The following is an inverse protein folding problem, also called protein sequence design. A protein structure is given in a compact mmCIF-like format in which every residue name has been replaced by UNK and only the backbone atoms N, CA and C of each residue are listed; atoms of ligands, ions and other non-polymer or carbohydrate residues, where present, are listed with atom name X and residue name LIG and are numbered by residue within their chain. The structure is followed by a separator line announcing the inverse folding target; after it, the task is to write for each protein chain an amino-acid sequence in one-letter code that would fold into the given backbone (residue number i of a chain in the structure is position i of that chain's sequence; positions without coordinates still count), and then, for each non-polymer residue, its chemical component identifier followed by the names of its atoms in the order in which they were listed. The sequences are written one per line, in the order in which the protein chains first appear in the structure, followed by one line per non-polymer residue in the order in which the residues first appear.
data_IF_008355344875
#
_entry.id   IF_008355344875
#
_cell.length_a   1.000
_cell.length_b   1.000
_cell.length_c   1.000
_cell.angle_alpha   90.00
_cell.angle_beta   90.00
_cell.angle_gamma   90.00
#
_symmetry.space_group_name_H-M   'P 1'
#
loop_
_entity.id
_entity.type
_entity.pdbx_description
1 polymer ?
#
# COMPACT_ATOMS: atom_id res chain seq x y z
N UNK A 1 -6.17 15.00 17.44
CA UNK A 1 -5.70 14.33 16.43
C UNK A 1 -5.06 12.97 17.18
N UNK A 2 -5.70 12.40 16.55
CA UNK A 2 -5.77 10.86 17.17
C UNK A 2 -4.18 10.36 16.19
N UNK A 3 -3.63 10.07 16.88
CA UNK A 3 -2.35 9.91 16.08
C UNK A 3 -2.39 8.39 15.68
N UNK A 4 -2.11 8.34 14.20
CA UNK A 4 -2.24 6.95 13.28
C UNK A 4 -1.39 5.56 13.92
N UNK A 5 -0.24 6.28 15.01
CA UNK A 5 0.93 5.13 15.93
C UNK A 5 0.58 3.74 16.15
N UNK A 6 -0.93 3.90 16.70
CA UNK A 6 -1.46 2.56 17.17
C UNK A 6 -2.32 1.73 16.53
N UNK A 7 -2.92 3.00 15.26
CA UNK A 7 -4.13 1.63 14.58
C UNK A 7 -3.43 1.59 13.51
N UNK A 8 -2.78 0.26 13.35
CA UNK A 8 -2.07 -0.03 11.67
C UNK A 8 -1.80 -1.65 12.67
N UNK A 9 -1.61 -2.91 11.40
CA UNK A 9 -1.43 -4.41 11.78
C UNK A 9 -0.10 -4.25 12.51
N UNK A 10 1.13 -3.73 12.28
CA UNK A 10 2.28 -3.62 12.82
C UNK A 10 2.29 -3.47 14.50
N UNK A 11 1.40 -2.37 14.97
CA UNK A 11 1.00 -2.15 16.30
C UNK A 11 0.19 -3.24 16.98
N UNK A 12 -0.83 -4.07 16.29
CA UNK A 12 -1.04 -5.45 16.82
C UNK A 12 -0.17 -6.52 16.73
N UNK A 13 0.47 -6.19 15.47
CA UNK A 13 1.50 -7.33 15.43
C UNK A 13 2.46 -7.50 16.96
N UNK A 14 2.74 -6.57 17.33
CA UNK A 14 3.62 -5.99 18.42
C UNK A 14 2.80 -6.48 19.96
N UNK A 15 2.01 -5.93 20.24
CA UNK A 15 1.07 -6.50 21.11
C UNK A 15 0.55 -7.70 21.23
N UNK A 16 0.20 -8.91 20.22
CA UNK A 16 0.25 -10.27 20.29
C UNK A 16 1.57 -10.27 20.73
N UNK A 17 2.87 -10.62 20.04
CA UNK A 17 4.26 -11.14 20.24
C UNK A 17 4.27 -10.56 21.80
N UNK A 18 3.94 -9.30 22.14
CA UNK A 18 3.89 -8.79 23.87
C UNK A 18 3.54 -9.68 24.49
N UNK A 19 1.89 -10.32 24.50
CA UNK A 19 1.39 -10.80 25.29
C UNK A 19 2.04 -12.19 25.46
N UNK A 20 2.97 -12.61 24.54
CA UNK A 20 3.22 -14.18 24.84
C UNK A 20 4.19 -14.20 25.48
N UNK A 21 5.27 -13.20 24.90
CA UNK A 21 6.57 -13.17 25.37
C UNK A 21 6.81 -12.51 26.28
N UNK A 22 5.81 -11.42 27.01
CA UNK A 22 6.08 -10.39 27.94
C UNK A 22 7.31 -9.34 27.33
N UNK A 23 8.14 -9.41 26.31
CA UNK A 23 9.01 -8.32 25.81
C UNK A 23 8.31 -7.62 25.07
N UNK A 24 9.08 -6.38 24.37
CA UNK A 24 8.53 -5.31 23.06
C UNK A 24 9.85 -5.71 21.73
N UNK A 25 9.42 -6.90 21.26
CA UNK A 25 10.50 -6.95 19.87
C UNK A 25 9.69 -6.40 19.09
N UNK A 26 10.02 -5.68 18.27
CA UNK A 26 10.18 -4.42 17.12
C UNK A 26 10.26 -5.59 15.90
N UNK A 27 9.56 -5.55 15.03
CA UNK A 27 9.64 -6.26 13.56
C UNK A 27 9.95 -7.89 13.75
N UNK A 28 9.27 -8.23 14.44
CA UNK A 28 8.84 -9.64 14.43
C UNK A 28 8.06 -10.03 13.21
N UNK A 29 8.72 -11.14 12.76
CA UNK A 29 8.26 -12.05 11.77
C UNK A 29 7.52 -12.99 11.83
N UNK A 30 7.00 -13.47 13.38
CA UNK A 30 6.59 -14.40 13.69
C UNK A 30 5.26 -14.61 13.31
N UNK A 31 4.50 -13.44 13.29
CA UNK A 31 3.63 -13.03 13.38
C UNK A 31 3.64 -12.71 11.58
N UNK A 32 2.28 -13.70 10.62
CA UNK A 32 1.73 -13.25 9.05
C UNK A 32 0.68 -12.88 9.00
N UNK A 33 0.87 -11.83 8.41
CA UNK A 33 -0.81 -11.20 7.48
C UNK A 33 -0.94 -11.82 6.71
N UNK A 34 -2.29 -11.80 6.54
CA UNK A 34 -3.26 -12.40 5.18
C UNK A 34 -3.63 -11.44 4.94
N UNK A 35 -4.22 -11.91 3.51
CA UNK A 35 -4.78 -10.73 2.51
C UNK A 35 -6.19 -11.18 1.84
N UNK A 36 -6.02 -12.59 1.89
CA UNK A 36 -6.98 -13.23 1.03
C UNK A 36 -8.05 -13.98 1.72
N UNK A 37 -8.80 -15.06 1.48
CA UNK A 37 -9.88 -15.43 2.04
C UNK A 37 -9.90 -15.40 3.69
N UNK A 38 -9.88 -14.38 4.56
CA UNK A 38 -10.09 -13.59 5.78
C UNK A 38 -10.93 -14.20 6.39
N UNK A 39 -12.06 -14.87 5.61
CA UNK A 39 -13.06 -15.50 6.33
C UNK A 39 -12.99 -16.92 7.03
N UNK A 40 -12.21 -17.83 6.31
CA UNK A 40 -11.13 -19.23 6.84
C UNK A 40 -9.79 -18.88 7.80
N UNK A 41 -9.05 -17.66 7.31
CA UNK A 41 -7.60 -17.56 7.34
C UNK A 41 -7.68 -16.63 8.80
N UNK A 42 -8.23 -15.98 9.09
CA UNK A 42 -8.29 -14.72 9.89
C UNK A 42 -7.60 -13.78 9.33
N UNK A 43 -7.20 -12.46 10.06
CA UNK A 43 -5.85 -11.32 9.12
C UNK A 43 -4.68 -11.75 9.83
N UNK A 44 -4.71 -12.23 10.65
CA UNK A 44 -3.20 -12.45 11.08
C UNK A 44 -3.00 -14.30 11.47
N UNK A 45 -1.92 -14.45 11.37
CA UNK A 45 -1.53 -16.18 12.39
C UNK A 45 0.09 -16.12 12.30
N UNK A 46 0.08 -17.26 13.07
CA UNK A 46 1.16 -17.77 13.62
C UNK A 46 1.34 -18.98 13.77
N UNK A 47 2.76 -19.67 13.67
CA UNK A 47 2.72 -20.87 14.39
C UNK A 47 2.53 -21.62 15.54
N UNK A 48 1.91 -22.32 16.05
CA UNK A 48 1.53 -22.78 17.39
C UNK A 48 2.91 -23.74 17.76
N UNK A 49 3.88 -24.11 17.23
CA UNK A 49 5.37 -24.80 17.32
C UNK A 49 6.04 -24.03 17.75
N UNK A 50 6.95 -24.07 19.31
CA UNK A 50 7.48 -23.75 19.79
C UNK A 50 8.92 -23.21 19.50
N UNK A 51 9.33 -24.10 17.89
CA UNK A 51 10.27 -23.84 17.60
C UNK A 51 10.30 -22.54 16.25
N UNK A 52 9.20 -22.36 16.30
CA UNK A 52 9.41 -20.76 15.68
C UNK A 52 9.31 -19.58 16.27
N UNK A 53 9.27 -19.87 17.97
CA UNK A 53 9.85 -18.80 18.82
C UNK A 53 10.74 -18.76 19.46
N UNK A 54 11.47 -19.49 19.33
CA UNK A 54 12.94 -20.00 20.07
C UNK A 54 14.13 -18.59 20.09
N UNK A 55 13.66 -17.97 19.15
CA UNK A 55 14.34 -16.27 18.71
C UNK A 55 13.65 -15.35 20.14
N UNK A 56 12.75 -16.03 19.87
CA UNK A 56 12.16 -14.47 21.01
C UNK A 56 12.05 -15.24 22.23
N UNK A 57 12.00 -16.79 22.97
CA UNK A 57 11.70 -17.17 24.24
C UNK A 57 12.58 -18.42 24.63
N UNK A 58 13.00 -18.36 25.94
CA UNK A 58 13.84 -19.57 26.26
C UNK A 58 12.80 -20.27 26.89
N UNK A 59 12.32 -21.96 26.56
CA UNK A 59 11.63 -22.33 28.08
C UNK A 59 12.62 -23.69 28.33
N UNK A 60 12.36 -23.40 30.24
CA UNK A 60 13.41 -24.20 30.61
C UNK A 60 12.58 -25.30 30.76
N UNK A 61 11.76 -25.78 30.70
CA UNK A 61 10.35 -27.25 31.02
C UNK A 61 10.12 -28.01 29.51
N UNK A 62 10.59 -27.53 28.59
CA UNK A 62 10.93 -28.42 27.26
C UNK A 62 9.75 -28.26 26.66
N UNK A 63 8.94 -27.20 26.36
CA UNK A 63 7.75 -26.55 25.49
C UNK A 63 7.22 -27.48 24.38
N UNK A 64 6.54 -27.85 23.98
CA UNK A 64 6.19 -28.28 22.36
C UNK A 64 5.53 -26.95 21.40
N UNK A 65 4.86 -26.35 22.54
CA UNK A 65 4.10 -25.17 22.11
C UNK A 65 4.03 -23.96 22.67
N UNK A 66 3.81 -22.71 21.93
CA UNK A 66 3.93 -21.29 22.37
C UNK A 66 2.77 -21.16 23.76
N UNK A 67 1.71 -21.67 23.27
CA UNK A 67 0.41 -22.11 24.10
C UNK A 67 0.93 -22.62 25.49
N UNK A 68 1.82 -23.42 25.60
CA UNK A 68 2.23 -24.65 26.97
C UNK A 68 3.45 -23.78 27.11
N UNK A 69 4.07 -22.51 26.75
CA UNK A 69 4.96 -22.06 27.12
C UNK A 69 4.00 -20.71 28.01
N UNK A 70 3.35 -20.80 27.42
CA UNK A 70 2.23 -19.66 27.74
C UNK A 70 1.68 -19.30 29.37
N UNK A 71 1.09 -20.67 29.54
CA UNK A 71 -0.01 -21.59 30.31
C UNK A 71 1.50 -22.06 31.85
N UNK A 72 2.88 -22.17 31.46
CA UNK A 72 3.71 -22.56 32.32
C UNK A 72 3.84 -21.44 32.98
N UNK A 73 4.15 -20.52 32.56
CA UNK A 73 4.52 -18.95 32.84
C UNK A 73 3.89 -18.19 33.53
N UNK A 74 1.95 -18.35 33.38
CA UNK A 74 1.34 -17.80 33.83
C UNK A 74 0.46 -18.67 35.26
N UNK A 75 0.78 -19.74 35.60
CA UNK A 75 0.73 -20.73 36.32
C UNK A 75 -0.68 -21.67 35.62
N UNK A 76 -1.37 -21.36 34.79
CA UNK A 76 -2.58 -22.27 34.39
C UNK A 76 -2.21 -23.37 35.16
N UNK A 77 -3.62 -23.52 35.59
CA UNK A 77 -3.57 -24.80 36.27
C UNK A 77 -4.16 -25.93 35.11
N UNK A 78 -4.05 -27.47 35.02
CA UNK A 78 -4.36 -28.36 34.45
C UNK A 78 -5.39 -28.57 34.01
N UNK A 79 -5.95 -27.83 32.98
CA UNK A 79 -6.58 -28.66 31.86
C UNK A 79 -7.08 -30.00 31.50
N UNK A 80 -8.61 -30.69 31.30
CA UNK A 80 -8.19 -32.18 31.51
C UNK A 80 -7.85 -32.76 29.90
N UNK A 81 -7.34 -31.31 28.90
CA UNK A 81 -6.95 -31.36 27.52
C UNK A 81 -5.98 -30.38 27.00
N UNK A 82 -5.49 -30.58 26.16
CA UNK A 82 -4.67 -29.09 25.42
C UNK A 82 -5.50 -28.65 24.55
N UNK A 83 -6.88 -28.95 24.42
CA UNK A 83 -7.74 -28.24 23.69
C UNK A 83 -8.25 -27.00 24.66
N UNK A 84 -8.77 -27.50 25.75
CA UNK A 84 -9.20 -26.60 27.09
C UNK A 84 -8.34 -25.68 27.30
N UNK A 85 -7.04 -25.73 27.57
CA UNK A 85 -5.81 -24.83 27.86
C UNK A 85 -5.46 -23.74 26.19
N UNK A 86 -5.90 -24.33 25.34
CA UNK A 86 -5.77 -23.51 23.99
C UNK A 86 -7.00 -22.17 24.05
N UNK A 87 -8.23 -22.85 24.41
CA UNK A 87 -9.46 -22.03 24.60
C UNK A 87 -9.42 -20.87 25.65
N UNK A 88 -8.94 -21.46 26.92
CA UNK A 88 -8.58 -20.96 27.77
C UNK A 88 -7.36 -19.24 27.51
N UNK A 89 -6.28 -19.71 26.89
CA UNK A 89 -5.42 -18.91 26.44
C UNK A 89 -5.84 -17.78 25.50
N UNK A 90 -6.95 -18.60 24.45
CA UNK A 90 -7.34 -17.45 23.64
C UNK A 90 -8.44 -16.97 24.29
N UNK A 91 -9.62 -16.61 24.93
CA UNK A 91 -9.84 -16.26 26.32
C UNK A 91 -9.70 -15.14 26.75
N UNK A 92 -7.82 -15.45 26.99
CA UNK A 92 -7.16 -14.20 27.92
C UNK A 92 -6.60 -12.84 26.67
N UNK A 93 -6.34 -13.92 25.95
CA UNK A 93 -5.99 -12.68 24.41
C UNK A 93 -6.71 -12.22 24.29
N UNK A 94 -8.18 -12.35 23.67
CA UNK A 94 -9.23 -11.43 23.15
C UNK A 94 -9.41 -10.41 24.26
N UNK A 95 -9.46 -10.98 25.67
CA UNK A 95 -10.12 -10.27 26.94
C UNK A 95 -8.94 -9.11 26.63
N UNK A 96 -7.43 -9.44 26.90
CA UNK A 96 -6.54 -8.35 26.72
C UNK A 96 -6.45 -7.61 25.72
N UNK A 97 -6.88 -7.90 24.67
CA UNK A 97 -7.05 -7.01 23.56
C UNK A 97 -8.06 -5.82 23.29
N UNK A 98 -9.25 -6.28 24.55
CA UNK A 98 -10.01 -5.59 24.35
C UNK A 98 -9.80 -4.12 25.12
N UNK A 99 -8.58 -3.82 25.28
CA UNK A 99 -7.56 -2.49 25.76
C UNK A 99 -6.68 -1.81 24.63
N UNK A 100 -7.14 -2.29 23.26
CA UNK A 100 -6.08 -2.31 22.23
C UNK A 100 -6.83 -1.53 21.52
N UNK A 101 -6.37 -0.87 20.17
CA UNK A 101 -6.90 0.38 19.23
C UNK A 101 -7.67 -0.61 18.24
N UNK A 102 -7.31 -2.27 18.01
CA UNK A 102 -7.64 -3.03 17.26
C UNK A 102 -8.48 -4.30 17.79
N UNK A 103 -9.56 -4.54 18.46
CA UNK A 103 -10.13 -5.63 19.27
C UNK A 103 -9.59 -7.22 18.47
N UNK A 104 -9.39 -8.25 19.02
CA UNK A 104 -8.94 -9.57 18.43
C UNK A 104 -10.65 -10.16 18.77
N UNK A 105 -11.55 -10.35 17.47
CA UNK A 105 -13.06 -10.93 17.35
C UNK A 105 -12.77 -12.74 18.27
N UNK A 106 -12.15 -13.39 18.02
CA UNK A 106 -11.83 -14.48 17.38
C UNK A 106 -10.30 -15.28 17.56
N UNK A 107 -9.74 -16.31 18.50
CA UNK A 107 -8.49 -16.79 17.76
C UNK A 107 -9.62 -18.69 17.16
N UNK A 108 -8.42 -18.92 16.50
CA UNK A 108 -8.65 -20.52 15.72
C UNK A 108 -7.24 -20.94 15.91
N UNK A 109 -7.37 -22.74 16.24
CA UNK A 109 -6.67 -22.79 16.30
C UNK A 109 -6.76 -23.69 14.87
N UNK A 110 -6.03 -24.15 13.37
CA UNK A 110 -5.96 -24.79 12.41
C UNK A 110 -4.84 -25.25 12.34
N UNK A 111 -4.86 -26.46 12.10
CA UNK A 111 -3.78 -27.67 12.22
C UNK A 111 -2.52 -27.03 12.80
N UNK A 112 -1.68 -26.55 12.43
CA UNK A 112 -0.48 -26.32 12.97
C UNK A 112 0.10 -24.65 13.00
N UNK A 113 -0.86 -24.26 12.97
CA UNK A 113 -1.15 -22.12 12.60
C UNK A 113 -2.68 -21.85 13.99
N UNK A 114 -2.01 -20.99 14.40
CA UNK A 114 -3.33 -20.36 15.33
C UNK A 114 -3.50 -19.00 14.32
N UNK A 115 -4.65 -19.00 14.00
CA UNK A 115 -5.15 -17.73 13.39
C UNK A 115 -5.84 -16.68 14.56
N UNK A 116 -5.94 -15.48 14.05
CA UNK A 116 -6.61 -14.43 14.77
C UNK A 116 -7.75 -13.88 13.78
N UNK A 117 -8.65 -13.54 13.78
CA UNK A 117 -9.81 -12.55 13.24
C UNK A 117 -9.96 -11.14 13.95
N UNK A 118 -9.50 -10.49 13.39
CA UNK A 118 -9.75 -8.92 13.85
C UNK A 118 -11.53 -8.66 13.87
N UNK A 119 -11.25 -7.33 14.56
CA UNK A 119 -12.80 -6.67 14.91
C UNK A 119 -13.20 -5.60 13.90
N UNK A 120 -13.85 -6.30 12.79
CA UNK A 120 -14.12 -5.66 11.92
C UNK A 120 -14.66 -3.96 11.65
N UNK A 121 -15.47 -3.99 12.79
CA UNK A 121 -16.16 -2.69 13.56
C UNK A 121 -15.43 -1.51 13.74
N UNK A 122 -14.19 -1.97 14.21
CA UNK A 122 -12.79 -1.09 14.77
C UNK A 122 -12.63 -0.99 13.20
N UNK A 123 -11.85 -1.64 12.72
CA UNK A 123 -11.39 -1.50 11.64
C UNK A 123 -11.92 -0.86 10.19
N UNK A 124 -13.40 -1.02 10.04
CA UNK A 124 -13.85 -0.25 9.05
C UNK A 124 -14.09 1.42 9.35
N UNK A 125 -14.61 1.53 10.36
CA UNK A 125 -15.25 2.80 10.96
C UNK A 125 -13.39 3.63 11.12
N UNK A 126 -12.99 3.46 12.12
CA UNK A 126 -11.94 4.06 12.23
C UNK A 126 -10.82 4.14 10.87
N UNK A 127 -10.72 3.21 10.13
CA UNK A 127 -9.71 3.29 9.00
C UNK A 127 -10.48 4.30 8.13
N UNK A 128 -11.40 4.39 7.97
CA UNK A 128 -12.56 5.15 7.02
C UNK A 128 -12.06 6.60 7.29
N UNK A 129 -12.69 6.93 8.93
CA UNK A 129 -12.76 8.31 9.47
C UNK A 129 -11.57 8.91 9.41
N UNK A 130 -9.90 7.98 9.48
CA UNK A 130 -8.93 8.28 9.64
C UNK A 130 -8.63 9.04 8.33
N UNK A 131 -8.87 7.97 7.35
CA UNK A 131 -8.61 8.37 6.41
C UNK A 131 -8.97 9.61 5.27
N UNK A 132 -10.01 9.90 5.81
CA UNK A 132 -10.89 11.22 5.39
C UNK A 132 -10.48 12.32 6.21
N UNK A 133 -9.97 12.20 7.66
CA UNK A 133 -9.68 13.33 8.49
C UNK A 133 -8.85 13.48 7.77
N UNK A 134 -7.42 12.57 7.57
CA UNK A 134 -6.18 13.07 7.62
C UNK A 134 -5.59 13.58 6.10
N UNK A 135 -6.46 12.79 5.05
CA UNK A 135 -6.17 13.20 3.79
C UNK A 135 -4.90 13.16 3.06
N UNK A 136 -4.35 14.24 2.70
CA UNK A 136 -3.01 13.75 1.89
C UNK A 136 -1.94 12.94 3.18
N UNK A 137 -2.22 13.48 4.40
CA UNK A 137 -1.42 12.75 5.56
C UNK A 137 -1.15 11.84 6.24
N UNK A 138 -2.50 10.98 5.53
CA UNK A 138 -3.30 9.38 5.75
C UNK A 138 -1.77 8.27 5.72
N UNK A 139 -1.73 7.79 6.95
CA UNK A 139 -0.34 6.92 7.34
C UNK A 139 1.47 7.69 7.60
N UNK A 140 1.09 8.97 7.40
CA UNK A 140 2.29 9.46 7.61
C UNK A 140 2.85 9.31 9.23
N UNK A 141 4.06 9.08 9.74
CA UNK A 141 4.53 8.89 10.90
C UNK A 141 4.87 10.15 11.42
N UNK A 142 4.81 10.27 12.55
CA UNK A 142 5.78 11.55 13.56
C UNK A 142 7.35 11.91 13.20
N UNK A 143 7.33 12.90 13.24
CA UNK A 143 8.93 13.59 13.39
C UNK A 143 9.76 12.96 13.95
N UNK A 144 10.99 12.15 13.27
CA UNK A 144 11.94 11.83 13.75
C UNK A 144 12.97 12.17 14.16
N UNK A 145 12.90 13.77 13.63
CA UNK A 145 13.97 14.53 13.70
C UNK A 145 15.22 14.21 13.08
N UNK A 146 15.33 13.06 12.03
CA UNK A 146 16.40 12.50 11.57
C UNK A 146 16.34 13.04 10.59
N UNK A 147 17.56 13.68 9.26
CA UNK A 147 18.11 14.18 8.07
C UNK A 147 18.24 13.50 7.57
N UNK A 148 17.96 13.43 5.94
CA UNK A 148 18.47 12.65 5.22
C UNK A 148 19.13 13.94 3.69
N UNK A 149 20.06 13.23 2.68
CA UNK A 149 20.20 14.20 1.71
C UNK A 149 20.35 13.20 0.90
N UNK A 150 19.67 13.50 -0.15
CA UNK A 150 19.87 12.70 -1.39
C UNK A 150 20.21 13.16 -2.92
N UNK A 151 20.93 12.70 -3.45
CA UNK A 151 21.76 12.84 -4.75
C UNK A 151 21.61 11.88 -5.69
N UNK A 152 21.37 12.13 -6.90
CA UNK A 152 21.68 11.01 -8.15
C UNK A 152 22.93 11.22 -8.85
N UNK A 153 23.36 10.25 -9.38
CA UNK A 153 24.55 10.73 -10.41
C UNK A 153 24.12 10.44 -11.72
N UNK A 154 24.04 11.41 -12.71
CA UNK A 154 23.44 10.84 -14.14
C UNK A 154 24.22 9.66 -14.79
N UNK A 155 23.87 8.73 -15.28
CA UNK A 155 24.47 7.96 -16.05
C UNK A 155 25.01 8.65 -17.51
N UNK A 156 26.31 8.38 -17.75
CA UNK A 156 26.77 9.48 -19.39
C UNK A 156 26.26 9.16 -20.11
N UNK A 157 25.93 7.50 -20.56
CA UNK A 157 25.55 6.65 -21.77
C UNK A 157 24.12 6.86 -22.06
N UNK A 158 23.21 6.54 -21.14
CA UNK A 158 21.79 6.32 -20.75
C UNK A 158 21.00 7.36 -20.63
N UNK A 159 20.16 8.30 -21.47
CA UNK A 159 19.25 8.54 -20.35
C UNK A 159 17.91 8.13 -19.97
N UNK A 160 17.45 7.74 -20.39
CA UNK A 160 16.76 6.76 -19.43
C UNK A 160 17.09 6.20 -18.13
N UNK A 161 18.33 5.46 -17.81
CA UNK A 161 19.12 5.08 -16.74
C UNK A 161 18.86 6.40 -15.80
N UNK A 162 19.43 7.51 -16.61
CA UNK A 162 19.56 8.56 -15.54
C UNK A 162 17.98 8.98 -15.20
N UNK A 163 17.03 8.84 -15.77
CA UNK A 163 15.88 9.39 -15.11
C UNK A 163 15.00 8.35 -14.24
N UNK A 164 16.05 7.02 -14.72
CA UNK A 164 15.41 6.14 -13.31
C UNK A 164 15.97 6.06 -12.41
N UNK A 165 17.02 7.14 -12.09
CA UNK A 165 18.18 7.24 -10.78
C UNK A 165 17.27 8.29 -10.24
N UNK A 166 16.84 9.52 -10.86
CA UNK A 166 16.18 10.57 -10.54
C UNK A 166 14.85 10.60 -10.03
N UNK A 167 13.91 9.31 -10.84
CA UNK A 167 12.73 8.95 -10.36
C UNK A 167 12.66 8.33 -8.72
N UNK A 168 13.87 7.34 -8.54
CA UNK A 168 13.98 6.55 -7.11
C UNK A 168 14.85 7.48 -6.27
N UNK A 169 15.34 8.74 -6.50
CA UNK A 169 15.82 9.43 -5.57
C UNK A 169 14.33 10.59 -5.22
N UNK A 170 13.26 10.95 -5.97
CA UNK A 170 12.42 11.42 -5.55
C UNK A 170 11.38 10.50 -4.88
N UNK A 171 10.97 9.52 -5.56
CA UNK A 171 9.93 8.65 -4.26
C UNK A 171 10.98 8.06 -3.14
N UNK A 172 12.15 8.24 -3.14
CA UNK A 172 12.66 8.20 -1.22
C UNK A 172 12.73 9.02 -0.64
N UNK A 173 12.77 10.51 -1.80
CA UNK A 173 12.44 12.05 -0.74
C UNK A 173 11.12 11.52 -0.09
N UNK A 174 10.00 11.77 -1.24
CA UNK A 174 9.06 11.44 -0.73
C UNK A 174 8.23 10.02 0.26
N UNK A 175 8.46 9.06 0.14
CA UNK A 175 8.53 7.72 1.42
C UNK A 175 9.26 8.23 2.69
N UNK A 176 10.57 8.79 2.55
CA UNK A 176 11.30 9.94 3.73
C UNK A 176 9.84 10.98 4.39
N UNK A 177 9.53 11.70 3.67
CA UNK A 177 8.60 12.10 4.51
C UNK A 177 7.31 11.82 5.09
N UNK A 178 7.03 10.63 4.59
CA UNK A 178 6.11 10.00 4.84
C UNK A 178 6.46 9.25 6.47
N UNK A 179 7.88 8.92 6.62
CA UNK A 179 8.28 8.58 7.76
C UNK A 179 8.73 9.50 8.82
N UNK A 180 8.50 10.84 8.76
CA UNK A 180 8.82 11.68 9.74
C UNK A 180 10.30 12.22 9.28
N UNK A 181 10.96 11.96 8.25
CA UNK A 181 12.09 12.06 8.37
C UNK A 181 12.08 13.60 7.21
N UNK A 182 13.28 14.74 7.80
CA UNK A 182 13.44 15.79 6.58
C UNK A 182 14.50 15.56 6.04
N UNK A 183 14.48 16.11 4.33
CA UNK A 183 15.06 16.20 3.66
C UNK A 183 15.93 17.44 3.85
N UNK A 184 17.53 17.32 4.04
CA UNK A 184 18.35 18.62 4.16
C UNK A 184 19.23 18.93 3.21
N UNK A 185 19.42 19.80 2.98
CA UNK A 185 20.24 20.84 1.95
C UNK A 185 22.39 20.95 2.82
N UNK A 186 21.69 21.20 3.99
CA UNK A 186 22.86 21.26 5.24
C UNK A 186 24.26 19.99 4.96
N UNK A 187 25.68 20.59 4.40
CA UNK A 187 26.56 19.81 5.06
C UNK A 187 26.97 19.20 6.13
N UNK A 188 26.08 18.81 7.00
CA UNK A 188 26.50 18.11 8.35
C UNK A 188 25.65 17.05 8.70
N UNK A 189 24.51 16.23 7.93
CA UNK A 189 23.89 15.28 7.54
C UNK A 189 24.27 14.02 7.53
N UNK A 190 24.28 13.07 8.41
CA UNK A 190 25.03 11.92 8.73
C UNK A 190 24.22 10.70 7.67
N UNK A 191 23.05 11.35 7.01
CA UNK A 191 22.44 10.15 6.32
C UNK A 191 22.23 10.69 4.54
N UNK A 192 23.53 10.53 3.98
CA UNK A 192 24.10 11.14 2.80
C UNK A 192 23.90 9.94 1.87
N UNK A 193 22.64 9.73 0.70
CA UNK A 193 22.73 8.70 -0.58
C UNK A 193 23.08 9.42 -1.50
N UNK A 194 23.80 8.84 -2.64
CA UNK A 194 24.00 8.73 -3.90
C UNK A 194 23.75 7.59 -4.69
N UNK A 195 22.31 7.93 -5.63
CA UNK A 195 21.11 7.03 -6.10
C UNK A 195 22.43 6.92 -7.53
N UNK A 196 23.06 5.55 -8.41
CA UNK A 196 24.21 5.79 -9.36
C UNK A 196 23.93 4.47 -10.16
N UNK A 197 23.92 4.28 -11.16
CA UNK A 197 24.05 3.15 -12.11
C UNK A 197 25.20 2.48 -11.79
N UNK A 198 26.18 2.85 -11.44
CA UNK A 198 27.51 2.20 -11.26
C UNK A 198 28.10 1.87 -9.89
N UNK A 199 28.38 -0.09 -9.39
CA UNK A 199 28.63 -0.28 -9.15
C UNK A 199 30.09 -0.13 -7.51
N UNK A 200 30.89 0.36 -9.17
CA UNK A 200 32.23 0.47 -8.58
C UNK A 200 32.47 2.04 -8.97
N UNK A 201 33.70 2.37 -8.35
CA UNK A 201 34.18 4.17 -8.47
C UNK A 201 33.55 5.01 -7.68
N UNK A 202 34.42 6.12 -7.08
CA UNK A 202 34.26 7.08 -6.49
C UNK A 202 32.96 8.01 -6.41
N UNK A 203 32.61 8.38 -5.54
CA UNK A 203 31.53 9.02 -4.92
C UNK A 203 31.91 10.28 -4.09
N UNK A 204 31.21 11.44 -4.33
CA UNK A 204 31.40 12.50 -2.92
C UNK A 204 31.46 11.87 -1.74
N UNK A 205 32.48 12.36 -1.20
CA UNK A 205 32.79 12.38 0.47
C UNK A 205 31.90 12.39 1.22
N UNK A 206 31.78 11.25 2.30
CA UNK A 206 30.65 11.41 3.10
C UNK A 206 29.27 10.83 2.37
N UNK A 207 29.01 10.58 1.38
CA UNK A 207 27.76 9.95 0.78
C UNK A 207 27.96 8.05 0.63
N UNK A 208 27.01 7.63 1.32
CA UNK A 208 26.74 5.86 0.60
C UNK A 208 26.10 5.55 -0.24
N UNK A 209 26.41 4.81 -1.12
CA UNK A 209 26.18 4.17 -2.37
C UNK A 209 25.26 3.57 -2.71
N UNK A 210 23.34 4.06 -3.15
CA UNK A 210 22.75 3.49 -3.49
C UNK A 210 22.45 2.93 -5.19
N UNK A 211 23.09 1.64 -5.35
CA UNK A 211 22.65 1.12 -6.35
C UNK A 211 21.66 0.88 -7.36
N UNK A 212 21.72 0.87 -8.51
CA UNK A 212 20.17 1.13 -9.17
C UNK A 212 20.82 0.28 -10.54
N UNK A 213 19.53 -0.72 -10.62
CA UNK A 213 19.72 -1.24 -12.21
C UNK A 213 19.78 -0.59 -13.16
N UNK A 214 20.42 -0.71 -14.65
CA UNK A 214 20.36 0.15 -15.70
C UNK A 214 18.94 -0.25 -16.56
N UNK A 215 18.56 0.50 -17.32
CA UNK A 215 17.19 0.42 -18.55
C UNK A 215 18.15 -0.32 -19.52
N UNK A 216 17.60 -1.19 -19.55
CA UNK A 216 17.75 -2.03 -21.14
C UNK A 216 17.05 -2.49 -22.24
N UNK A 217 17.20 -2.27 -23.47
CA UNK A 217 16.74 -2.73 -24.38
C UNK A 217 16.32 -4.12 -24.71
N UNK A 218 15.31 -4.16 -24.98
CA UNK A 218 14.90 -5.57 -25.36
C UNK A 218 15.27 -6.56 -26.03
N UNK A 219 15.78 -5.78 -27.40
CA UNK A 219 16.13 -6.03 -28.78
C UNK A 219 17.80 -6.95 -28.59
N UNK A 220 18.68 -6.08 -27.77
CA UNK A 220 20.11 -6.22 -27.65
C UNK A 220 20.30 -6.45 -26.55
N UNK A 221 19.31 -6.82 -25.79
CA UNK A 221 19.38 -7.07 -24.07
C UNK A 221 20.85 -6.40 -23.02
N UNK A 222 21.04 -5.52 -23.72
CA UNK A 222 21.66 -4.31 -23.24
C UNK A 222 21.68 -3.06 -22.79
N UNK A 223 22.31 -1.87 -21.90
CA UNK A 223 22.01 -0.73 -21.55
C UNK A 223 20.93 0.16 -23.05
N UNK A 224 19.87 0.43 -22.57
CA UNK A 224 19.75 1.78 -23.58
C UNK A 224 20.48 2.83 -23.75
N UNK A 225 20.68 3.14 -24.58
CA UNK A 225 21.81 4.71 -25.27
C UNK A 225 21.15 5.36 -26.74
N UNK A 226 20.32 5.13 -26.87
CA UNK A 226 19.69 5.67 -28.01
C UNK A 226 18.63 5.99 -27.37
N UNK A 227 17.58 5.70 -26.63
CA UNK A 227 16.27 6.02 -26.59
C UNK A 227 16.37 7.44 -25.95
N UNK A 228 15.83 8.57 -25.99
CA UNK A 228 15.82 9.17 -25.00
C UNK A 228 14.37 9.80 -24.19
N UNK A 229 14.30 10.08 -23.19
CA UNK A 229 13.19 10.13 -21.78
C UNK A 229 12.13 10.53 -23.08
N UNK A 230 12.16 12.10 -23.89
CA UNK A 230 10.92 12.59 -24.44
C UNK A 230 10.46 12.15 -25.34
N UNK A 231 11.60 10.84 -26.27
CA UNK A 231 11.26 10.34 -27.36
C UNK A 231 10.69 8.97 -26.97
N UNK A 232 10.50 8.72 -25.85
CA UNK A 232 9.93 7.40 -24.90
C UNK A 232 8.66 7.80 -24.43
N UNK A 233 8.43 8.98 -24.43
CA UNK A 233 7.04 9.44 -24.25
C UNK A 233 6.40 9.51 -25.44
N UNK A 234 7.13 10.34 -26.10
CA UNK A 234 6.23 10.55 -27.40
C UNK A 234 5.94 9.46 -27.89
N UNK A 235 6.86 8.02 -28.19
CA UNK A 235 6.39 6.76 -28.41
C UNK A 235 4.76 5.81 -28.02
N UNK A 236 5.23 6.30 -26.32
CA UNK A 236 3.94 6.02 -26.02
C UNK A 236 2.91 6.96 -25.80
N UNK A 237 2.91 8.34 -26.33
CA UNK A 237 1.41 9.02 -26.25
C UNK A 237 1.08 8.26 -27.50
N UNK A 238 2.00 8.33 -28.73
CA UNK A 238 1.51 7.62 -30.51
C UNK A 238 0.39 6.35 -29.94
N UNK A 239 1.28 5.65 -29.28
CA UNK A 239 0.43 4.44 -28.83
C UNK A 239 -0.78 4.10 -28.25
N UNK A 240 -0.48 4.79 -26.93
CA UNK A 240 -2.25 5.50 -26.57
C UNK A 240 -3.15 6.25 -27.41
N UNK A 241 -2.46 7.36 -28.25
CA UNK A 241 -3.66 7.72 -29.30
C UNK A 241 -4.58 6.74 -30.84
N UNK A 242 -3.44 5.89 -31.36
CA UNK A 242 -4.13 4.48 -31.33
C UNK A 242 -5.41 3.86 -31.18
N UNK A 243 -4.85 3.32 -29.96
CA UNK A 243 -5.52 3.18 -28.79
C UNK A 243 -7.07 3.64 -28.39
N UNK A 244 -6.86 4.85 -29.15
CA UNK A 244 -8.12 5.92 -28.28
C UNK A 244 -8.77 6.40 -29.19
N UNK A 245 -8.44 5.77 -30.62
CA UNK A 245 -8.94 6.29 -31.85
C UNK A 245 -10.58 6.48 -32.11
N UNK A 246 -11.39 5.58 -31.31
CA UNK A 246 -13.13 5.64 -31.25
C UNK A 246 -13.77 6.10 -29.78
N UNK A 247 -12.78 6.86 -28.37
CA UNK A 247 -13.00 6.98 -27.33
C UNK A 247 -13.44 8.42 -26.86
N UNK A 248 -12.14 9.22 -27.79
CA UNK A 248 -12.02 10.91 -27.52
C UNK A 248 -13.62 11.26 -28.26
N UNK A 249 -14.50 12.08 -27.64
CA UNK A 249 -14.97 12.97 -27.96
C UNK A 249 -14.62 14.17 -29.16
N UNK A 250 -14.69 14.48 -30.03
CA UNK A 250 -14.40 15.22 -30.98
C UNK A 250 -14.35 16.90 -30.38
N UNK A 251 -14.70 16.99 -28.83
CA UNK A 251 -15.26 17.92 -28.41
C UNK A 251 -14.07 18.98 -27.43
N UNK A 252 -13.02 17.98 -27.28
CA UNK A 252 -12.02 18.59 -26.77
C UNK A 252 -10.95 18.85 -27.06
N UNK A 253 -10.69 20.36 -26.74
CA UNK A 253 -9.54 20.89 -27.45
C UNK A 253 -8.31 20.40 -27.70
N UNK A 254 -7.42 20.35 -28.39
CA UNK A 254 -6.23 19.36 -28.69
C UNK A 254 -5.26 19.91 -28.02
N UNK A 255 -4.93 20.69 -27.44
CA UNK A 255 -4.32 20.85 -26.24
C UNK A 255 -4.18 20.08 -25.18
N UNK A 256 -5.57 20.20 -24.51
CA UNK A 256 -5.66 19.63 -23.58
C UNK A 256 -5.57 18.06 -23.45
N UNK A 257 -6.13 17.57 -25.03
CA UNK A 257 -6.24 16.28 -24.97
C UNK A 257 -4.40 15.50 -25.00
N UNK A 258 -3.59 16.29 -25.46
CA UNK A 258 -2.22 16.23 -25.57
C UNK A 258 -1.59 16.10 -24.52
N UNK A 259 -2.17 17.46 -23.77
CA UNK A 259 -1.51 17.36 -22.11
C UNK A 259 -1.71 15.79 -21.51
N UNK A 260 -2.93 15.57 -21.51
CA UNK A 260 -3.69 14.05 -20.78
C UNK A 260 -2.79 13.15 -21.41
N UNK A 261 -2.53 12.82 -22.74
CA UNK A 261 -2.01 11.92 -23.26
C UNK A 261 -0.63 11.85 -22.97
N UNK A 262 0.09 12.86 -22.71
CA UNK A 262 1.53 13.39 -22.32
C UNK A 262 1.25 12.54 -20.77
N UNK A 263 0.85 12.94 -19.69
CA UNK A 263 0.66 12.69 -18.39
C UNK A 263 0.62 11.03 -18.33
N UNK A 264 -0.50 10.30 -18.95
CA UNK A 264 -0.96 9.32 -19.41
C UNK A 264 0.21 8.33 -19.20
N UNK A 265 0.78 8.79 -20.55
CA UNK A 265 2.22 8.01 -21.09
C UNK A 265 3.39 8.37 -19.97
N UNK A 266 3.70 9.20 -19.53
CA UNK A 266 4.23 9.35 -18.07
C UNK A 266 4.27 8.27 -17.41
N UNK A 267 2.85 8.59 -17.18
CA UNK A 267 2.68 7.72 -15.50
C UNK A 267 2.77 6.45 -16.06
N UNK A 268 2.59 5.72 -17.15
CA UNK A 268 2.77 4.21 -17.77
C UNK A 268 4.24 4.30 -17.62
N UNK A 269 5.34 4.83 -17.78
CA UNK A 269 6.54 4.89 -18.13
C UNK A 269 7.31 4.79 -16.78
N UNK A 270 7.07 5.82 -15.51
CA UNK A 270 7.01 5.88 -14.74
C UNK A 270 6.75 4.10 -13.40
N UNK A 271 5.76 3.38 -14.01
CA UNK A 271 5.56 1.97 -14.02
C UNK A 271 6.38 1.39 -14.13
N UNK A 272 6.49 1.11 -15.62
CA UNK A 272 7.24 0.40 -16.21
C UNK A 272 9.12 -0.01 -15.52
N UNK A 273 9.65 1.59 -14.84
CA UNK A 273 10.97 1.87 -14.46
C UNK A 273 10.94 1.49 -12.98
N UNK A 274 9.66 1.45 -12.06
CA UNK A 274 8.89 1.54 -10.78
C UNK A 274 8.69 0.34 -10.35
N UNK A 275 8.37 -0.65 -11.38
CA UNK A 275 7.61 -2.13 -10.82
C UNK A 275 8.67 -2.85 -10.59
N UNK A 276 9.79 -2.78 -11.17
CA UNK A 276 11.27 -3.77 -10.75
C UNK A 276 12.11 -3.28 -9.32
N UNK A 277 12.55 -4.07 -8.56
CA UNK A 277 13.33 -3.85 -7.41
C UNK A 277 14.34 -2.95 -8.13
N UNK A 278 14.57 -1.85 -7.11
CA UNK A 278 15.53 -0.98 -7.82
C UNK A 278 17.12 -1.45 -8.30
N UNK A 279 17.45 -2.99 -7.33
CA UNK A 279 19.08 -3.13 -8.40
C UNK A 279 19.00 -4.27 -9.14
N UNK A 280 17.75 -4.15 -9.89
CA UNK A 280 17.86 -5.07 -11.00
C UNK A 280 17.15 -4.24 -12.47
N UNK A 281 17.84 -4.68 -13.03
CA UNK A 281 17.62 -3.97 -14.44
C UNK A 281 16.28 -4.11 -14.77
N UNK A 282 15.83 -3.00 -15.55
CA UNK A 282 14.73 -2.39 -16.03
C UNK A 282 15.05 -2.88 -17.69
N UNK A 283 13.96 -3.68 -18.55
CA UNK A 283 14.06 -3.90 -19.89
C UNK A 283 12.81 -3.27 -20.17
N UNK A 284 12.71 -2.05 -21.27
CA UNK A 284 11.89 -1.31 -22.40
C UNK A 284 11.82 -2.34 -23.45
N UNK A 285 10.45 -2.22 -23.70
CA UNK A 285 10.38 -2.79 -25.09
C UNK A 285 10.12 -1.48 -26.14
N UNK A 286 10.79 -1.86 -27.36
CA UNK A 286 10.50 -0.53 -28.50
C UNK A 286 10.23 -0.55 -29.52
N UNK A 287 9.24 -2.36 -29.60
CA UNK A 287 8.61 -2.56 -30.89
C UNK A 287 6.75 -2.60 -31.31
N UNK A 288 7.23 -1.83 -32.26
CA UNK A 288 5.07 -1.55 -32.98
C UNK A 288 4.85 -3.21 -33.33
N UNK A 289 5.52 -4.53 -32.88
CA UNK A 289 4.96 -6.02 -33.26
C UNK A 289 4.31 -6.60 -32.22
N UNK A 290 2.85 -6.78 -31.92
CA UNK A 290 2.10 -7.80 -31.43
C UNK A 290 2.72 -8.75 -30.90
N UNK A 291 3.18 -8.89 -29.34
CA UNK A 291 3.14 -9.83 -28.61
C UNK A 291 2.81 -9.58 -27.09
N UNK A 292 1.55 -10.14 -27.00
CA UNK A 292 0.57 -9.75 -25.53
C UNK A 292 1.07 -10.04 -24.24
N UNK A 293 2.10 -10.06 -24.13
CA UNK A 293 3.12 -10.16 -22.93
C UNK A 293 3.48 -8.78 -22.49
N UNK A 294 3.70 -7.68 -23.03
CA UNK A 294 4.23 -6.68 -22.45
C UNK A 294 2.95 -5.73 -21.83
N UNK A 295 1.40 -5.84 -22.09
CA UNK A 295 0.16 -5.17 -21.67
C UNK A 295 0.47 -5.05 -20.19
N UNK A 296 0.96 -6.30 -19.42
CA UNK A 296 0.96 -6.24 -18.17
C UNK A 296 1.28 -5.23 -17.21
N UNK A 297 2.61 -4.31 -17.92
CA UNK A 297 2.60 -3.02 -17.00
C UNK A 297 2.22 -1.49 -17.64
N UNK A 298 2.07 -1.55 -19.07
CA UNK A 298 1.00 -0.65 -19.05
C UNK A 298 -0.20 -0.42 -18.82
N UNK A 299 -1.08 -1.75 -18.66
CA UNK A 299 -2.33 -1.88 -17.52
C UNK A 299 -2.05 -0.95 -16.07
N UNK A 300 -1.47 -1.01 -15.70
CA UNK A 300 -0.81 -0.84 -13.92
C UNK A 300 -1.29 0.65 -13.83
N UNK A 301 -0.56 1.42 -14.08
CA UNK A 301 -1.13 3.40 -14.65
C UNK A 301 -2.12 3.26 -15.10
N UNK A 302 -2.53 3.01 -16.53
CA UNK A 302 -3.83 3.49 -16.93
C UNK A 302 -4.77 2.92 -16.21
N UNK A 303 -4.70 1.85 -15.38
CA UNK A 303 -5.73 0.89 -14.97
C UNK A 303 -6.16 2.17 -13.46
N UNK A 304 -4.90 1.95 -12.90
CA UNK A 304 -4.91 3.16 -11.67
C UNK A 304 -5.48 4.36 -11.59
N UNK A 305 -5.07 5.44 -12.80
CA UNK A 305 -5.73 6.57 -13.01
C UNK A 305 -7.46 6.48 -13.64
N UNK A 306 -7.61 5.15 -14.20
CA UNK A 306 -9.28 5.48 -14.71
C UNK A 306 -9.73 4.61 -13.61
N UNK A 307 -9.90 3.95 -12.50
CA UNK A 307 -10.23 3.77 -11.47
C UNK A 307 -10.48 5.15 -10.49
N UNK A 308 -9.58 5.41 -10.38
CA UNK A 308 -9.24 7.23 -9.89
C UNK A 308 -10.54 7.89 -10.26
N UNK A 309 -10.29 8.46 -11.96
CA UNK A 309 -11.33 8.95 -12.17
C UNK A 309 -12.67 8.20 -12.40
N UNK A 310 -13.16 7.00 -11.96
CA UNK A 310 -14.15 6.54 -11.95
C UNK A 310 -14.78 6.68 -10.55
N UNK A 311 -14.05 6.42 -9.33
CA UNK A 311 -14.64 6.96 -8.22
C UNK A 311 -14.94 8.70 -8.13
N UNK A 312 -14.22 9.47 -8.71
CA UNK A 312 -14.61 11.14 -8.71
C UNK A 312 -15.62 11.32 -9.27
N UNK A 313 -15.87 10.29 -10.85
CA UNK A 313 -17.27 10.50 -11.68
C UNK A 313 -18.50 10.06 -10.36
N UNK A 314 -17.84 9.03 -9.44
CA UNK A 314 -19.20 8.55 -8.87
C UNK A 314 -19.61 9.69 -7.58
N UNK A 315 -18.55 10.23 -7.55
CA UNK A 315 -18.80 11.54 -6.28
C UNK A 315 -19.23 12.32 -6.98
N UNK A 316 -18.88 13.10 -8.09
CA UNK A 316 -19.71 14.05 -8.80
C UNK A 316 -20.61 13.61 -9.27
N UNK A 317 -21.14 12.48 -10.08
CA UNK A 317 -23.16 12.19 -9.93
C UNK A 317 -23.63 12.32 -8.21
N UNK A 318 -22.83 11.63 -7.45
CA UNK A 318 -24.10 12.26 -6.34
C UNK A 318 -23.97 13.25 -5.83
N UNK A 319 -22.87 14.04 -6.00
CA UNK A 319 -23.21 15.98 -6.09
C UNK A 319 -24.23 16.40 -6.74
N UNK A 320 -24.17 15.47 -8.16
CA UNK A 320 -25.07 16.82 -8.89
C UNK A 320 -26.57 16.20 -8.17
N UNK A 321 -26.78 14.94 -8.57
CA UNK A 321 -28.00 14.13 -7.67
C UNK A 321 -28.54 14.81 -6.25
N UNK A 322 -27.88 15.02 -5.19
CA UNK A 322 -27.67 16.37 -4.19
C UNK A 322 -28.31 17.53 -4.46
N UNK A 323 -27.66 17.83 -5.05
CA UNK A 323 -28.47 19.28 -5.92
C UNK A 323 -29.47 19.65 -6.62
N UNK A 324 -29.90 18.66 -6.80
CA UNK A 324 -30.85 18.41 -7.59
C UNK A 324 -32.57 18.08 -6.72
N UNK A 325 -32.00 17.77 -5.70
CA UNK A 325 -32.81 17.00 -4.58
C UNK A 325 -33.55 15.63 -4.55
N UNK A 326 -32.45 14.77 -5.32
CA UNK A 326 -32.58 13.46 -5.56
C UNK A 326 -32.46 12.54 -4.59
N UNK A 327 -30.91 12.98 -4.04
CA UNK A 327 -30.53 12.67 -2.88
C UNK A 327 -30.55 13.45 -1.56
N UNK A 328 -30.16 13.09 -0.33
CA UNK A 328 -29.90 14.15 0.79
C UNK A 328 -28.49 14.32 0.98
N UNK A 329 -28.07 15.34 1.54
CA UNK A 329 -26.17 15.64 1.62
C UNK A 329 -25.69 14.37 2.97
N UNK A 330 -24.93 14.37 2.28
CA UNK A 330 -23.65 13.12 3.45
C UNK A 330 -23.33 13.86 4.86
N UNK A 331 -23.87 13.32 5.81
CA UNK A 331 -23.68 13.28 7.30
C UNK A 331 -22.56 13.32 7.10
N UNK A 332 -22.06 14.12 8.39
CA UNK A 332 -20.84 14.23 9.32
C UNK A 332 -20.50 12.41 9.26
N UNK A 333 -18.95 12.30 9.12
CA UNK A 333 -18.69 10.94 9.19
C UNK A 333 -18.90 10.73 10.44
N UNK A 334 -18.71 11.00 11.69
CA UNK A 334 -19.19 10.38 13.49
C UNK A 334 -20.20 9.83 13.01
N UNK A 335 -21.25 10.26 12.38
CA UNK A 335 -22.66 10.02 12.81
C UNK A 335 -23.14 8.93 11.43
N UNK A 336 -22.22 8.27 10.66
CA UNK A 336 -22.58 7.63 9.65
C UNK A 336 -21.81 6.08 10.21
N UNK A 337 -23.45 5.44 9.78
CA UNK A 337 -23.19 4.37 10.59
C UNK A 337 -22.68 3.24 9.70
N UNK A 338 -21.16 2.56 9.50
CA UNK A 338 -20.08 2.15 8.59
C UNK A 338 -20.66 0.10 9.14
N UNK A 339 -21.51 -0.05 9.89
CA UNK A 339 -21.83 -1.25 9.99
C UNK A 339 -22.71 -1.88 8.70
N UNK A 340 -22.94 -0.82 7.72
CA UNK A 340 -24.11 -1.40 6.31
C UNK A 340 -22.82 -1.46 5.51
N UNK A 341 -21.47 -1.70 6.00
CA UNK A 341 -20.26 -2.43 4.67
C UNK A 341 -20.13 -3.81 5.28
N UNK A 342 -20.80 -4.93 5.12
CA UNK A 342 -20.99 -6.42 5.27
C UNK A 342 -20.47 -7.19 4.37
N UNK A 343 -20.53 -6.88 2.67
CA UNK A 343 -20.12 -7.37 2.01
C UNK A 343 -18.53 -8.02 1.87
N UNK A 344 -17.77 -9.32 1.45
CA UNK A 344 -16.85 -9.48 1.25
C UNK A 344 -15.60 -8.64 0.60
N UNK A 345 -15.92 -8.59 -0.39
CA UNK A 345 -15.24 -7.50 -1.28
C UNK A 345 -15.37 -5.92 -0.63
N UNK A 346 -16.28 -5.31 0.33
CA UNK A 346 -15.38 -4.37 0.41
C UNK A 346 -15.18 -4.53 2.35
N UNK A 347 -15.07 -5.78 2.97
CA UNK A 347 -14.25 -5.89 3.86
C UNK A 347 -12.60 -5.74 2.92
N UNK A 348 -12.43 -6.99 1.75
CA UNK A 348 -11.10 -6.76 1.04
C UNK A 348 -10.43 -5.68 0.73
N UNK A 349 -11.97 -4.78 0.46
CA UNK A 349 -10.47 -3.19 0.10
C UNK A 349 -10.62 -2.49 1.45
N UNK A 350 -11.39 -2.59 2.66
CA UNK A 350 -10.61 -1.54 3.30
C UNK A 350 -9.38 -2.31 4.27
N UNK A 351 -9.61 -3.34 4.58
CA UNK A 351 -9.09 -3.98 5.19
C UNK A 351 -7.41 -3.42 4.52
N UNK A 352 -6.99 -4.28 3.29
CA UNK A 352 -6.14 -4.64 2.57
C UNK A 352 -5.61 -3.19 2.00
N UNK A 353 -6.77 -2.34 1.57
CA UNK A 353 -5.51 -1.18 1.00
C UNK A 353 -6.36 0.19 2.43
N UNK A 354 -7.32 0.20 3.08
CA UNK A 354 -7.22 1.65 3.50
C UNK A 354 -6.44 1.68 4.64
N UNK A 355 -7.07 0.18 5.50
CA UNK A 355 -5.78 -0.17 6.99
C UNK A 355 -4.55 -0.95 6.48
N UNK A 356 -4.67 -1.18 5.37
CA UNK A 356 -3.05 -1.79 5.14
C UNK A 356 -2.06 -0.73 4.42
N UNK A 357 -2.93 0.31 3.74
CA UNK A 357 -1.81 1.06 3.03
C UNK A 357 -0.16 2.02 3.92
N UNK A 358 -0.65 2.25 5.25
CA UNK A 358 0.64 2.19 6.01
C UNK A 358 1.64 1.28 6.18
N UNK A 359 0.82 0.51 6.19
CA UNK A 359 1.83 -1.30 6.21
C UNK A 359 2.81 -0.91 4.70
N UNK A 360 2.03 -1.19 3.65
CA UNK A 360 2.70 -0.55 2.51
C UNK A 360 3.28 0.75 2.45
N UNK A 361 3.36 1.76 2.79
CA UNK A 361 4.35 3.05 3.32
C UNK A 361 5.57 2.23 4.14
N UNK A 362 5.74 1.41 5.00
CA UNK A 362 6.68 0.91 5.81
C UNK A 362 7.32 -0.10 5.00
N UNK A 363 6.28 -0.81 3.90
CA UNK A 363 7.35 -2.01 3.15
C UNK A 363 7.99 -1.04 2.20
N UNK A 364 7.39 -0.10 1.60
CA UNK A 364 8.26 0.83 0.75
C UNK A 364 9.84 1.56 1.11
N UNK A 365 10.24 1.63 2.57
CA UNK A 365 11.04 1.98 2.90
C UNK A 365 11.29 1.43 3.79
N UNK A 366 12.98 1.18 4.23
CA UNK A 366 13.81 0.93 5.29
C UNK A 366 14.79 1.51 5.55
N UNK A 367 15.22 2.20 6.61
CA UNK A 367 16.37 3.19 7.30
C UNK A 367 17.12 2.29 7.67
N UNK A 368 16.86 1.33 8.59
CA UNK A 368 17.69 0.58 9.87
C UNK A 368 17.55 -0.78 9.03
N UNK A 369 18.76 -2.14 9.58
CA UNK A 369 19.96 -1.33 9.84
C UNK A 369 20.48 -0.36 7.80
N UNK A 370 19.79 -0.60 7.17
CA UNK A 370 20.62 -0.36 5.83
C UNK A 370 19.27 0.48 5.28
N UNK A 371 19.61 1.52 4.60
CA UNK A 371 18.58 2.48 3.69
C UNK A 371 18.37 1.73 2.65
N UNK A 372 17.10 1.04 2.00
CA UNK A 372 16.36 0.35 1.23
C UNK A 372 15.01 1.32 0.95
N UNK A 373 15.16 1.59 -0.67
CA UNK A 373 13.56 1.45 -0.82
C UNK A 373 13.36 0.63 -2.00
N UNK A 374 12.10 0.44 -2.21
CA UNK A 374 10.83 -0.40 -3.07
C UNK A 374 9.91 0.10 -3.51
N UNK A 375 10.24 0.92 -4.17
CA UNK A 375 9.01 1.90 -5.20
C UNK A 375 8.33 0.39 -5.83
N UNK A 376 8.87 -0.32 -6.44
CA UNK A 376 7.82 -1.54 -6.69
C UNK A 376 6.64 -2.21 -5.87
N UNK A 377 6.49 -2.45 -4.50
CA UNK A 377 5.77 -2.51 -3.68
C UNK A 377 4.30 -1.50 -3.67
N UNK A 378 4.42 -0.02 -3.95
CA UNK A 378 3.56 0.87 -4.50
C UNK A 378 3.01 0.78 -5.49
N UNK A 379 3.73 0.14 -6.92
CA UNK A 379 3.33 0.24 -8.17
C UNK A 379 2.19 -1.42 -7.88
N UNK A 380 2.80 -2.81 -7.15
CA UNK A 380 2.01 -4.16 -6.95
C UNK A 380 0.99 -3.77 -5.66
N UNK A 381 0.87 -2.63 -4.84
CA UNK A 381 -0.47 -2.26 -4.34
C UNK A 381 -1.45 -1.33 -4.80
N UNK A 382 -1.06 -0.47 -5.86
CA UNK A 382 -2.16 0.07 -6.91
C UNK A 382 -2.49 -1.25 -7.91
N UNK A 383 -1.80 -1.32 -8.35
CA UNK A 383 -2.42 -2.82 -9.15
C UNK A 383 -3.48 -3.34 -8.66
N UNK A 384 -3.19 -3.87 -7.42
CA UNK A 384 -4.10 -4.79 -6.72
C UNK A 384 -5.16 -3.84 -5.94
N UNK A 385 -5.14 -2.99 -5.91
CA UNK A 385 -6.53 -2.27 -5.42
C UNK A 385 -7.26 -2.26 -6.38
N UNK A 386 -6.61 -1.58 -7.57
CA UNK A 386 -7.33 -1.68 -9.02
C UNK A 386 -7.99 -2.51 -9.16
N UNK A 387 -7.36 -4.06 -9.07
CA UNK A 387 -8.62 -5.42 -9.74
C UNK A 387 -9.48 -5.38 -8.38
N UNK A 388 -9.23 -5.24 -7.57
CA UNK A 388 -10.21 -5.73 -6.37
C UNK A 388 -11.63 -4.73 -6.62
N UNK A 389 -10.51 -3.50 -6.63
CA UNK A 389 -11.93 -2.31 -7.35
C UNK A 389 -12.96 -2.75 -8.11
N UNK A 390 -12.07 -2.80 -9.36
CA UNK A 390 -13.31 -3.68 -10.53
C UNK A 390 -13.84 -4.28 -10.20
N UNK A 391 -13.93 -5.06 -9.81
CA UNK A 391 -14.47 -6.64 -8.90
C UNK A 391 -15.69 -6.13 -8.19
N UNK A 392 -15.42 -5.46 -7.49
CA UNK A 392 -16.46 -4.66 -6.58
C UNK A 392 -17.29 -3.96 -7.22
N UNK A 393 -17.28 -2.91 -8.54
CA UNK A 393 -17.61 -2.16 -8.82
C UNK A 393 -18.18 -2.53 -10.43
N UNK A 394 -17.76 -3.43 -10.32
CA UNK A 394 -18.89 -4.88 -11.92
C UNK A 394 -20.24 -5.34 -10.99
N UNK A 395 -20.24 -5.61 -9.25
CA UNK A 395 -20.93 -6.38 -8.71
C UNK A 395 -22.12 -5.79 -8.22
N UNK A 396 -21.37 -3.83 -7.68
CA UNK A 396 -22.39 -3.72 -6.01
C UNK A 396 -22.71 -2.17 -6.90
N UNK A 397 -23.82 -1.53 -7.23
CA UNK A 397 -24.31 -0.67 -7.40
C UNK A 397 -24.41 0.32 -6.19
N UNK A 398 -23.39 1.46 -6.31
CA UNK A 398 -23.03 2.99 -4.92
C UNK A 398 -24.23 3.30 -5.07
N UNK A 399 -24.55 4.22 -6.28
CA UNK A 399 -25.85 5.58 -5.95
C UNK A 399 -26.87 4.18 -6.71
N UNK A 400 -27.82 3.54 -5.68
CA UNK A 400 -29.14 2.97 -6.05
C UNK A 400 -29.49 4.08 -5.84
N UNK A 401 -31.28 3.63 -6.78
CA UNK A 401 -32.43 4.56 -6.77
C UNK A 401 -33.13 3.76 -6.33
N UNK A 402 -33.97 3.90 -5.02
CA UNK A 402 -34.57 3.39 -4.09
C UNK A 402 -35.11 3.74 -3.20
N UNK A 403 -36.12 3.28 -2.18
CA UNK A 403 -36.42 4.05 -1.09
C UNK A 403 -35.42 4.12 0.49
N UNK A 404 -35.92 5.25 0.98
CA UNK A 404 -35.44 5.53 2.15
C UNK A 404 -33.83 4.80 2.76
N UNK A 405 -34.47 3.54 3.18
CA UNK A 405 -33.51 2.67 4.32
C UNK A 405 -32.92 2.38 2.72
N UNK A 406 -32.03 2.50 1.85
CA UNK A 406 -31.15 1.97 0.84
C UNK A 406 -29.96 3.50 1.16
N UNK A 407 -30.45 4.45 1.84
CA UNK A 407 -29.73 5.43 2.06
C UNK A 407 -28.10 5.27 3.02
N UNK A 408 -28.81 4.60 4.05
CA UNK A 408 -27.61 4.37 4.84
C UNK A 408 -26.50 3.40 4.74
N UNK A 409 -26.66 2.29 3.49
CA UNK A 409 -25.46 1.66 2.55
C UNK A 409 -25.10 2.51 1.69
N UNK A 410 -25.90 3.18 1.04
CA UNK A 410 -25.38 4.35 -0.34
C UNK A 410 -23.95 5.25 0.59
N UNK A 411 -24.12 6.14 1.52
CA UNK A 411 -23.59 7.08 2.87
C UNK A 411 -22.53 5.67 2.94
N UNK A 412 -22.48 4.70 3.75
CA UNK A 412 -21.25 4.37 4.40
C UNK A 412 -20.41 3.76 3.15
N UNK A 413 -21.04 3.45 1.87
CA UNK A 413 -19.85 3.07 0.75
C UNK A 413 -19.95 4.54 -0.07
N UNK A 414 -19.95 5.45 -0.13
CA UNK A 414 -19.44 7.13 -0.59
C UNK A 414 -18.58 7.39 0.59
N UNK A 415 -18.51 6.86 1.80
CA UNK A 415 -17.55 7.37 2.31
C UNK A 415 -16.70 6.39 2.32
N UNK A 416 -16.66 5.10 2.21
CA UNK A 416 -15.55 3.73 1.81
C UNK A 416 -14.82 4.46 0.38
N UNK A 417 -15.39 5.15 -0.32
CA UNK A 417 -15.15 4.93 -1.93
C UNK A 417 -14.25 6.55 -1.78
N UNK A 418 -14.34 7.89 -1.01
CA UNK A 418 -13.89 8.87 -0.43
C UNK A 418 -12.70 8.24 0.25
N UNK A 419 -12.61 7.59 1.02
CA UNK A 419 -11.61 6.77 1.46
C UNK A 419 -10.13 6.55 0.71
N UNK A 420 -10.71 5.48 -0.69
CA UNK A 420 -10.05 4.53 -1.41
C UNK A 420 -9.75 6.02 -2.37
N UNK A 421 -10.11 7.20 -2.77
CA UNK A 421 -9.95 7.96 -3.29
C UNK A 421 -8.33 8.53 -2.76
N UNK A 422 -8.66 8.95 -1.13
CA UNK A 422 -7.75 9.48 -0.66
C UNK A 422 -5.97 8.42 -0.66
N UNK A 423 -6.03 7.13 -0.89
CA UNK A 423 -5.49 6.05 -0.87
C UNK A 423 -4.71 6.11 -2.13
N UNK A 424 -5.85 6.21 -3.16
CA UNK A 424 -5.09 6.56 -4.45
C UNK A 424 -4.44 7.57 -4.95
N UNK A 425 -4.54 8.85 -4.72
CA UNK A 425 -4.18 10.19 -4.38
C UNK A 425 -2.56 9.95 -4.03
N UNK A 426 -2.86 9.32 -2.30
CA UNK A 426 -1.69 9.76 -1.98
C UNK A 426 -0.26 8.42 -2.41
N UNK A 427 -0.55 7.22 -3.08
CA UNK A 427 0.23 6.42 -3.74
C UNK A 427 0.44 6.45 -5.28
N UNK A 428 0.09 7.19 -5.89
CA UNK A 428 0.13 7.60 -7.06
C UNK A 428 1.20 9.06 -6.68
N UNK A 429 0.90 9.90 -5.76
CA UNK A 429 1.94 10.95 -5.30
C UNK A 429 2.94 10.37 -4.96
N UNK A 430 3.49 9.16 -4.29
CA UNK A 430 4.75 8.62 -4.15
C UNK A 430 5.09 8.60 -5.19
N UNK A 431 4.70 7.99 -6.07
CA UNK A 431 5.37 7.66 -7.37
C UNK A 431 5.43 8.99 -8.53
N UNK A 432 5.09 10.36 -7.95
CA UNK A 432 5.47 11.57 -8.45
C UNK A 432 4.09 11.34 -10.06
N UNK A 433 2.85 10.64 -9.58
CA UNK A 433 2.04 10.84 -10.56
C UNK A 433 0.59 11.68 -9.74
N UNK A 434 0.31 12.62 -10.72
CA UNK A 434 -0.86 13.09 -10.84
C UNK A 434 -2.00 12.38 -10.62
N UNK A 435 -3.09 11.82 -9.72
CA UNK A 435 -4.28 11.80 -10.48
C UNK A 435 -5.20 12.78 -11.24
N UNK A 436 -5.90 12.02 -12.25
CA UNK A 436 -6.99 12.31 -13.08
C UNK A 436 -8.37 12.24 -12.54
N UNK A 437 -9.31 12.92 -12.96
CA UNK A 437 -10.42 13.64 -12.60
C UNK A 437 -11.44 12.78 -13.36
N UNK A 438 -10.79 12.73 -14.83
CA UNK A 438 -11.61 11.96 -16.25
C UNK A 438 -10.76 11.24 -16.96
N UNK A 439 -11.21 10.28 -17.37
CA UNK A 439 -10.05 9.23 -18.63
C UNK A 439 -11.61 8.64 -19.68
#
# INVERSE_FOLDING_TARGET
METWAGFCTRSIIDNVVFHFTGDTHKNSSIIKVNSENLLANGELYFLYNFKAWRDLLTCSKGCTSILQHFAHVHGATKGNSDADVADEIFNQLILKSSSWPIRIQRCMLQKERICLFLNREDIVANSIRMAIECGMTFGKAKSTGKAFILKYQPDGQSDLTTQRLRLMRNIAAKALNLHGHMLSTEVNCANRYMFTSKSEGLIDEGYKKYVCGVVKNSQTNSKEICLTWEQYIQYKMNQLAELSEHKFIEDERNEAKDLFLHNLANAIIIFELMAVKPSRSVIIRNNNFEDDRSITNTRGASFALYNTARIATIITKHNEKVLRGDYPSLPDIKNVDFSQLQEKEEWELIYNFIFGYPQMINDCLKCEPNFHIYPQVVCLFLSRLCQKFSIYYRKVRILTEGGNHLIPKMVARLYMLRALYVIFENALDILGIKPVSRM
#
